data_IF_676484952154
#
_entry.id   IF_676484952154
#
_cell.length_a   1.000
_cell.length_b   1.000
_cell.length_c   1.000
_cell.angle_alpha   90.00
_cell.angle_beta   90.00
_cell.angle_gamma   90.00
#
_symmetry.space_group_name_H-M   'P 1'
#
loop_
_entity.id
_entity.type
_entity.pdbx_description
1 polymer ?
#
# COMPACT_ATOMS: atom_id res chain seq x y z
N UNK A 1 32.33 12.18 15.02
CA UNK A 1 31.35 11.98 14.66
C UNK A 1 30.40 13.35 13.96
N UNK A 2 30.55 13.86 12.79
CA UNK A 2 30.78 15.42 12.96
C UNK A 2 28.95 15.59 12.39
N UNK A 3 28.13 16.05 12.70
CA UNK A 3 26.86 16.57 12.50
C UNK A 3 26.76 18.08 12.06
N UNK A 4 26.12 17.99 10.67
CA UNK A 4 25.80 19.54 10.46
C UNK A 4 24.35 20.01 10.89
N UNK A 5 24.22 20.85 10.92
CA UNK A 5 22.84 21.59 11.18
C UNK A 5 22.91 22.70 9.80
N UNK A 6 21.76 22.62 9.04
CA UNK A 6 21.21 23.02 8.13
C UNK A 6 20.14 24.40 8.13
N UNK A 7 19.76 25.16 7.63
CA UNK A 7 18.64 25.92 7.68
C UNK A 7 17.75 25.91 6.60
N UNK A 8 16.43 25.45 6.32
CA UNK A 8 15.69 25.06 5.18
C UNK A 8 14.98 26.21 4.69
N UNK A 9 14.63 26.71 3.31
CA UNK A 9 13.64 27.70 3.01
C UNK A 9 11.94 27.39 3.47
N UNK A 10 11.56 28.22 4.57
CA UNK A 10 9.92 28.14 4.74
C UNK A 10 8.98 28.48 3.47
N UNK A 11 9.47 27.21 2.93
CA UNK A 11 8.62 26.78 1.44
C UNK A 11 8.02 25.33 1.91
N UNK A 12 6.36 25.11 1.28
CA UNK A 12 5.82 24.11 1.74
C UNK A 12 6.22 23.44 0.42
N UNK A 13 6.09 21.94 0.15
CA UNK A 13 6.75 21.38 1.39
C UNK A 13 7.84 20.55 1.27
N UNK A 14 8.94 21.58 1.89
CA UNK A 14 10.09 21.63 1.64
C UNK A 14 10.90 20.46 2.97
N UNK A 15 9.73 20.17 3.72
CA UNK A 15 9.87 18.59 4.54
C UNK A 15 9.42 17.24 3.79
N UNK A 16 9.02 17.59 2.75
CA UNK A 16 8.96 16.06 2.20
C UNK A 16 10.62 15.67 1.73
N UNK A 17 10.82 14.29 1.65
CA UNK A 17 11.48 13.53 1.75
C UNK A 17 12.27 13.66 0.33
N UNK A 18 11.94 13.59 -0.77
CA UNK A 18 12.23 14.03 -2.12
C UNK A 18 12.76 15.53 -2.35
N UNK A 19 11.96 16.14 -1.63
CA UNK A 19 12.52 17.78 -1.71
C UNK A 19 13.44 18.38 -0.51
N UNK A 20 13.45 17.58 0.75
CA UNK A 20 14.64 17.97 1.34
C UNK A 20 15.52 16.79 1.28
N UNK A 21 16.22 16.18 0.35
CA UNK A 21 17.58 15.29 0.12
C UNK A 21 17.65 16.43 -1.28
N UNK A 22 16.94 17.00 -2.51
CA UNK A 22 17.69 17.65 -2.62
C UNK A 22 17.96 18.68 -2.26
N UNK A 23 17.10 19.64 -1.28
CA UNK A 23 18.11 20.86 -0.93
C UNK A 23 19.16 20.83 -0.59
N UNK A 24 19.50 19.30 0.43
CA UNK A 24 20.68 19.54 1.44
C UNK A 24 21.59 18.67 0.35
N UNK A 25 21.64 17.79 -0.34
CA UNK A 25 22.35 17.08 -1.10
C UNK A 25 22.54 17.29 -2.74
N UNK A 26 21.75 18.37 -2.95
CA UNK A 26 21.54 18.44 -4.49
C UNK A 26 21.20 17.17 -5.34
N UNK A 27 20.48 16.41 -5.25
CA UNK A 27 20.64 14.84 -5.89
C UNK A 27 18.83 14.34 -5.35
N UNK A 28 18.17 14.71 -6.93
CA UNK A 28 17.06 14.03 -7.15
C UNK A 28 17.02 12.39 -7.05
N UNK A 29 15.91 12.08 -6.26
CA UNK A 29 15.42 10.67 -6.23
C UNK A 29 14.81 10.21 -7.77
N UNK A 30 15.58 9.32 -8.15
CA UNK A 30 15.11 8.87 -9.59
C UNK A 30 13.25 8.11 -9.27
N UNK A 31 12.97 8.06 -10.69
CA UNK A 31 11.33 7.78 -10.69
C UNK A 31 11.31 6.36 -10.36
N UNK A 32 10.06 6.04 -9.55
CA UNK A 32 10.15 5.04 -8.56
C UNK A 32 11.11 4.25 -7.99
N UNK A 33 12.26 4.88 -7.44
CA UNK A 33 13.45 4.70 -6.61
C UNK A 33 13.00 5.70 -5.37
N UNK A 34 13.83 4.78 -4.12
CA UNK A 34 13.86 5.48 -2.81
C UNK A 34 15.09 5.91 -2.58
N UNK A 35 14.52 7.12 -1.48
CA UNK A 35 15.94 7.78 -1.25
C UNK A 35 17.37 6.73 -0.85
N UNK A 36 16.95 5.25 -0.37
CA UNK A 36 18.27 4.70 -0.25
C UNK A 36 19.20 4.58 -1.75
N UNK A 37 18.31 4.73 -2.66
CA UNK A 37 18.92 4.29 -3.66
C UNK A 37 20.35 5.10 -4.31
N UNK A 38 20.00 6.19 -3.45
CA UNK A 38 20.92 7.12 -3.70
C UNK A 38 21.87 7.19 -2.10
N UNK A 39 21.75 6.88 -1.77
CA UNK A 39 22.48 5.85 -0.58
C UNK A 39 22.25 7.35 0.67
N UNK A 40 21.01 8.17 0.90
CA UNK A 40 20.32 9.28 1.50
C UNK A 40 19.34 8.46 2.15
N UNK A 41 19.27 8.33 3.60
CA UNK A 41 18.25 8.13 4.41
C UNK A 41 17.98 8.71 5.26
N UNK A 42 16.60 9.33 5.01
CA UNK A 42 15.55 10.35 5.93
C UNK A 42 15.17 9.86 7.00
N UNK A 43 15.09 9.92 8.22
CA UNK A 43 14.73 9.72 9.63
C UNK A 43 13.89 10.88 10.08
N UNK A 44 12.47 11.17 10.57
CA UNK A 44 12.51 11.84 11.45
C UNK A 44 12.81 11.71 12.71
N UNK A 45 12.75 12.89 13.68
CA UNK A 45 13.40 13.32 14.80
C UNK A 45 12.49 12.15 15.46
N UNK A 46 11.61 12.28 15.43
CA UNK A 46 10.33 11.38 16.48
C UNK A 46 10.59 9.37 16.32
N UNK A 47 10.94 9.40 14.90
CA UNK A 47 11.58 8.16 14.64
C UNK A 47 13.19 7.92 15.41
N UNK A 48 13.93 8.86 15.07
CA UNK A 48 15.01 8.73 15.71
C UNK A 48 15.31 8.50 17.36
N UNK A 49 14.03 9.15 17.97
CA UNK A 49 14.21 9.46 19.30
C UNK A 49 13.47 7.81 19.55
N UNK A 50 12.63 7.78 18.90
CA UNK A 50 12.14 6.26 19.50
C UNK A 50 12.79 5.11 19.08
N UNK A 51 13.84 5.08 18.06
CA UNK A 51 14.92 3.83 17.49
C UNK A 51 15.99 3.86 19.09
N UNK A 52 16.50 5.16 19.54
CA UNK A 52 16.61 5.50 20.99
C UNK A 52 16.26 4.77 21.70
N UNK A 53 14.99 4.76 22.13
CA UNK A 53 14.55 4.19 23.75
C UNK A 53 14.47 2.96 22.94
N UNK A 54 13.98 2.34 21.92
CA UNK A 54 14.24 1.12 21.49
C UNK A 54 15.40 -0.03 21.52
N UNK A 55 16.58 0.83 21.53
CA UNK A 55 17.90 0.15 21.27
C UNK A 55 18.42 0.16 22.48
N UNK A 56 18.52 1.45 23.63
CA UNK A 56 19.12 1.65 24.33
C UNK A 56 18.78 1.71 25.58
N UNK A 57 17.64 1.72 25.64
CA UNK A 57 16.89 1.96 26.80
C UNK A 57 15.87 0.49 26.90
N UNK A 58 15.35 -0.24 25.66
CA UNK A 58 14.80 -1.30 26.02
C UNK A 58 13.59 -1.13 26.21
N UNK A 59 12.78 -0.03 25.63
CA UNK A 59 11.67 0.48 25.92
C UNK A 59 10.99 0.53 24.27
N UNK A 60 10.14 -0.38 24.20
CA UNK A 60 8.97 -0.17 22.79
C UNK A 60 8.43 1.13 22.86
N UNK A 61 7.81 1.29 21.26
CA UNK A 61 7.27 2.77 20.92
C UNK A 61 5.94 2.60 21.45
N UNK A 62 5.54 3.00 22.97
CA UNK A 62 4.31 2.76 23.25
C UNK A 62 3.59 3.73 23.22
N UNK A 63 3.57 5.45 23.05
CA UNK A 63 3.58 6.58 23.11
C UNK A 63 4.65 7.18 22.06
N UNK A 64 3.82 9.06 21.62
CA UNK A 64 3.94 9.27 21.01
C UNK A 64 4.04 10.86 21.46
N UNK A 65 4.70 11.75 21.01
CA UNK A 65 4.01 13.45 20.47
C UNK A 65 2.91 13.24 19.43
N UNK A 66 2.07 14.21 20.25
CA UNK A 66 0.67 14.84 19.06
C UNK A 66 0.72 16.15 19.35
N UNK A 67 0.75 16.68 18.54
CA UNK A 67 0.30 17.86 18.24
C UNK A 67 -1.34 18.52 18.46
N UNK A 68 -2.10 18.65 19.45
CA UNK A 68 -3.45 19.34 19.66
C UNK A 68 -3.31 20.93 19.20
N UNK A 69 -3.83 21.24 18.25
CA UNK A 69 -4.46 22.49 17.61
C UNK A 69 -5.41 23.01 17.23
N UNK A 70 -5.98 24.04 16.37
CA UNK A 70 -7.12 24.98 16.13
C UNK A 70 -8.13 25.14 17.30
N UNK A 71 -9.22 26.48 16.79
CA UNK A 71 -9.70 27.25 17.57
C UNK A 71 -10.89 26.57 18.50
N UNK A 72 -11.28 25.54 17.93
CA UNK A 72 -12.16 24.63 18.59
C UNK A 72 -11.58 23.95 19.84
N UNK A 73 -9.96 24.04 20.20
CA UNK A 73 -9.81 23.45 21.20
C UNK A 73 -8.73 24.66 22.16
N UNK A 74 -9.37 24.83 23.21
CA UNK A 74 -9.08 25.87 24.48
C UNK A 74 -8.01 25.50 24.79
N UNK A 75 -6.70 24.46 25.02
CA UNK A 75 -5.55 24.50 25.44
C UNK A 75 -4.19 23.69 23.93
N UNK A 76 -4.13 24.11 23.23
CA UNK A 76 -3.24 24.00 22.18
C UNK A 76 -1.70 23.54 22.67
N UNK A 77 -1.29 22.54 22.27
CA UNK A 77 0.07 21.99 22.66
C UNK A 77 0.54 21.00 22.15
N UNK A 78 1.24 20.40 22.65
CA UNK A 78 1.95 19.39 22.60
C UNK A 78 1.91 18.05 23.62
N UNK A 79 1.34 16.67 23.29
CA UNK A 79 1.21 15.98 24.49
C UNK A 79 1.93 14.44 24.47
N UNK A 80 2.20 13.69 25.07
CA UNK A 80 2.57 12.25 25.13
C UNK A 80 0.90 11.76 25.09
N UNK A 81 1.18 10.85 23.96
CA UNK A 81 0.16 9.96 23.90
C UNK A 81 0.28 8.84 23.67
N UNK A 82 -0.22 7.85 24.35
CA UNK A 82 0.27 6.23 24.44
C UNK A 82 -0.65 5.77 23.00
N UNK A 83 -0.42 5.02 22.17
CA UNK A 83 -0.89 4.46 20.96
C UNK A 83 -1.86 3.60 21.54
N UNK A 84 -3.09 3.70 20.71
CA UNK A 84 -4.59 3.07 21.29
C UNK A 84 -5.38 4.10 21.90
N UNK A 85 -4.48 5.19 22.76
CA UNK A 85 -5.60 5.83 23.17
C UNK A 85 -6.91 6.74 22.37
N UNK A 86 -8.15 6.24 22.84
CA UNK A 86 -8.96 7.12 21.35
C UNK A 86 -8.75 8.95 21.66
N UNK A 87 -8.77 8.95 20.29
CA UNK A 87 -8.52 10.39 19.58
C UNK A 87 -9.52 11.81 21.26
N UNK A 88 -11.04 11.71 21.51
CA UNK A 88 -11.44 12.15 22.01
C UNK A 88 -11.43 12.42 23.49
N UNK A 89 -10.37 11.69 23.88
CA UNK A 89 -9.77 11.68 25.01
C UNK A 89 -8.73 12.61 25.45
N UNK A 90 -8.31 12.59 24.08
CA UNK A 90 -6.79 13.93 24.01
C UNK A 90 -7.01 15.07 23.83
N UNK A 91 -8.45 15.49 23.25
CA UNK A 91 -9.39 16.19 22.41
C UNK A 91 -9.90 17.12 23.86
N UNK A 92 -11.10 16.09 24.51
CA UNK A 92 -11.21 16.04 26.19
C UNK A 92 -9.79 17.10 26.89
N UNK A 93 -8.93 16.40 27.00
CA UNK A 93 -8.17 16.62 28.11
C UNK A 93 -7.52 18.33 27.08
N UNK A 94 -7.68 18.72 25.99
CA UNK A 94 -7.64 19.72 25.41
C UNK A 94 -8.47 20.81 25.31
N UNK A 95 -9.31 20.46 26.12
CA UNK A 95 -10.71 21.67 26.23
C UNK A 95 -11.19 21.87 24.96
N UNK A 96 -11.79 20.68 24.23
CA UNK A 96 -12.47 20.74 23.00
C UNK A 96 -13.78 21.25 23.51
N UNK A 97 -14.20 22.32 22.12
CA UNK A 97 -15.53 22.72 22.37
C UNK A 97 -16.12 22.51 21.21
N UNK A 98 -16.65 21.71 20.63
CA UNK A 98 -17.38 20.92 19.80
C UNK A 98 -18.15 22.29 18.79
N UNK A 99 -18.43 23.01 17.83
CA UNK A 99 -19.72 23.68 16.91
C UNK A 99 -20.51 22.23 16.91
N UNK A 100 -22.13 22.91 16.10
CA UNK A 100 -23.06 22.27 15.40
C UNK A 100 -22.33 20.74 14.61
N UNK A 101 -21.14 21.00 13.80
CA UNK A 101 -21.08 20.25 12.97
C UNK A 101 -19.01 19.93 13.14
N UNK A 102 -18.71 18.85 14.43
CA UNK A 102 -17.59 19.17 14.87
C UNK A 102 -16.38 17.90 13.82
N UNK A 103 -15.44 19.17 13.27
CA UNK A 103 -14.46 18.70 12.44
C UNK A 103 -13.34 18.33 12.97
N UNK A 104 -12.87 16.63 12.65
CA UNK A 104 -11.02 16.45 13.39
C UNK A 104 -10.35 16.40 12.23
N UNK A 105 -9.11 17.22 12.05
CA UNK A 105 -8.61 16.29 11.33
C UNK A 105 -7.28 15.74 12.06
N UNK A 106 -6.58 14.58 11.12
CA UNK A 106 -5.51 13.81 11.89
C UNK A 106 -4.21 13.95 10.53
N UNK A 107 -3.24 14.79 11.28
CA UNK A 107 -2.64 15.80 10.28
C UNK A 107 -2.64 17.37 10.11
N UNK A 108 -1.84 17.70 9.29
CA UNK A 108 -1.96 18.59 9.30
C UNK A 108 -3.05 19.37 7.81
N UNK A 109 -3.32 20.97 7.52
CA UNK A 109 -4.48 21.18 6.91
C UNK A 109 -4.42 21.26 5.68
N UNK A 110 -3.01 20.26 5.40
CA UNK A 110 -3.65 19.85 3.50
C UNK A 110 -3.50 18.73 3.17
N UNK A 111 -2.17 17.91 4.42
CA UNK A 111 -2.42 16.56 3.59
C UNK A 111 -2.99 15.91 4.99
N UNK A 112 -3.77 16.00 6.00
CA UNK A 112 -4.32 15.36 7.08
C UNK A 112 -5.40 14.88 6.22
N UNK A 113 -6.56 14.18 7.01
CA UNK A 113 -7.79 13.59 6.79
C UNK A 113 -8.64 13.71 7.66
N UNK A 114 -9.76 14.26 7.76
CA UNK A 114 -11.22 14.00 8.48
C UNK A 114 -11.52 12.88 9.26
N UNK A 115 -11.24 12.85 10.14
CA UNK A 115 -11.79 11.82 11.02
C UNK A 115 -13.05 11.41 11.02
N UNK A 116 -14.02 10.42 10.44
CA UNK A 116 -15.29 10.03 10.64
C UNK A 116 -15.63 10.25 11.79
N UNK A 117 -15.21 9.74 13.26
CA UNK A 117 -15.66 9.70 14.68
C UNK A 117 -14.29 9.59 15.31
N UNK A 118 -14.79 10.30 16.43
CA UNK A 118 -13.23 10.85 17.21
C UNK A 118 -12.88 9.23 18.37
N UNK A 119 -14.29 8.25 18.34
CA UNK A 119 -12.90 6.89 18.62
C UNK A 119 -12.27 6.34 18.04
N UNK A 120 -11.47 7.14 17.32
CA UNK A 120 -10.23 6.64 16.65
C UNK A 120 -9.13 6.16 17.31
N UNK A 121 -8.46 4.71 17.29
CA UNK A 121 -7.38 4.74 17.85
C UNK A 121 -6.08 5.71 17.79
N UNK A 122 -5.23 6.85 18.49
CA UNK A 122 -4.01 7.12 17.85
C UNK A 122 -2.80 5.96 17.80
N UNK A 123 -2.30 6.37 16.38
CA UNK A 123 -1.80 5.05 15.69
C UNK A 123 -0.39 5.38 15.90
N UNK A 124 0.87 4.90 15.09
CA UNK A 124 1.84 5.50 14.62
C UNK A 124 1.79 6.31 13.69
N UNK A 125 1.04 6.93 13.15
CA UNK A 125 0.85 7.99 12.47
C UNK A 125 0.33 9.41 12.83
N UNK A 126 -0.45 9.42 13.76
CA UNK A 126 -0.72 10.05 14.50
C UNK A 126 0.34 11.62 15.55
N UNK A 127 0.49 11.99 14.30
CA UNK A 127 1.60 13.23 14.42
C UNK A 127 0.62 14.48 15.34
N UNK A 128 -0.41 15.04 14.61
CA UNK A 128 -1.06 16.32 14.91
C UNK A 128 -2.45 15.61 14.84
N UNK A 129 -3.47 16.46 16.09
CA UNK A 129 -4.75 16.52 15.71
C UNK A 129 -5.61 18.04 15.87
N UNK A 130 -5.74 18.11 14.50
CA UNK A 130 -6.30 19.82 14.15
C UNK A 130 -7.90 19.73 14.26
N UNK A 131 -8.28 19.97 15.46
CA UNK A 131 -9.73 20.62 15.49
C UNK A 131 -10.43 22.23 15.25
N UNK A 132 -10.37 22.51 14.11
CA UNK A 132 -10.53 23.81 13.75
C UNK A 132 -12.03 24.47 13.86
N UNK A 133 -11.87 25.79 13.86
CA UNK A 133 -13.29 26.35 13.91
C UNK A 133 -13.93 26.37 12.47
N UNK A 134 -15.38 26.95 12.42
CA UNK A 134 -15.92 27.29 11.22
C UNK A 134 -15.25 28.02 10.31
N UNK A 135 -14.67 29.24 11.61
CA UNK A 135 -13.86 30.72 10.70
C UNK A 135 -12.42 30.14 9.94
N UNK A 136 -11.83 28.88 11.27
CA UNK A 136 -10.61 28.46 10.23
C UNK A 136 -10.72 27.72 8.95
N UNK A 137 -12.01 27.32 8.47
CA UNK A 137 -12.10 26.46 7.76
C UNK A 137 -12.50 27.75 6.22
N UNK A 138 -12.56 29.13 6.66
CA UNK A 138 -13.54 29.37 5.93
C UNK A 138 -14.94 28.77 5.14
N UNK A 139 -15.83 29.99 4.06
CA UNK A 139 -16.69 29.23 3.53
C UNK A 139 -16.48 28.70 2.54
N UNK A 140 -17.41 27.22 2.64
CA UNK A 140 -17.33 26.05 1.51
C UNK A 140 -17.44 26.66 0.01
N UNK A 141 -16.51 26.52 -0.93
CA UNK A 141 -16.55 27.24 -2.03
C UNK A 141 -17.02 26.34 -2.87
N UNK A 142 -17.62 26.20 -4.08
CA UNK A 142 -18.09 25.56 -5.06
C UNK A 142 -17.57 25.07 -5.76
N UNK A 143 -16.85 23.83 -6.50
CA UNK A 143 -16.03 23.52 -7.22
C UNK A 143 -16.74 24.12 -8.64
N UNK A 144 -15.08 25.39 -9.54
CA UNK A 144 -16.02 25.56 -10.36
C UNK A 144 -14.88 25.34 -11.80
N UNK A 145 -15.51 25.04 -13.03
CA UNK A 145 -15.06 24.80 -14.23
C UNK A 145 -13.14 24.96 -13.98
N UNK A 146 -12.47 24.45 -14.29
CA UNK A 146 -11.10 24.84 -14.70
C UNK A 146 -10.45 25.60 -15.82
N UNK A 147 -10.38 26.81 -15.58
CA UNK A 147 -10.14 28.10 -16.58
C UNK A 147 -8.61 27.88 -16.98
N UNK A 148 -8.48 26.51 -16.71
CA UNK A 148 -6.55 26.57 -17.55
C UNK A 148 -5.31 27.85 -17.39
N UNK A 149 -5.80 27.91 -16.01
CA UNK A 149 -4.31 29.15 -15.46
C UNK A 149 -3.09 28.84 -15.71
N UNK A 150 -2.71 27.82 -15.59
CA UNK A 150 -1.53 26.81 -14.92
C UNK A 150 -0.92 27.18 -13.52
N UNK A 151 -1.67 27.86 -12.91
CA UNK A 151 -0.74 27.97 -11.11
C UNK A 151 -0.47 26.62 -10.77
N UNK A 152 -1.68 25.58 -10.82
CA UNK A 152 -1.28 24.25 -10.24
C UNK A 152 -0.06 23.43 -10.66
N UNK A 153 0.60 23.49 -11.77
CA UNK A 153 1.67 22.96 -12.33
C UNK A 153 2.72 24.42 -11.98
N UNK A 154 2.65 25.31 -11.29
CA UNK A 154 3.44 26.16 -10.99
C UNK A 154 4.29 25.78 -9.45
N UNK A 155 3.34 25.53 -8.91
CA UNK A 155 2.96 25.19 -7.58
C UNK A 155 3.59 23.57 -7.13
N UNK A 156 3.64 22.85 -8.15
CA UNK A 156 3.42 21.23 -7.93
C UNK A 156 5.18 21.25 -7.90
N UNK A 157 5.68 20.70 -6.31
CA UNK A 157 6.67 20.28 -5.87
C UNK A 157 7.36 19.05 -6.79
N UNK A 158 6.45 18.15 -6.96
CA UNK A 158 6.78 16.90 -8.29
C UNK A 158 7.27 17.53 -9.87
N UNK A 159 6.92 18.62 -10.14
CA UNK A 159 7.20 19.22 -11.46
C UNK A 159 5.97 17.95 -12.28
N UNK A 160 4.86 17.94 -11.83
CA UNK A 160 3.66 16.99 -12.68
C UNK A 160 2.87 18.18 -13.42
N UNK A 161 2.01 17.81 -14.08
CA UNK A 161 1.40 18.47 -14.62
C UNK A 161 -0.42 18.22 -14.37
N UNK A 162 -0.67 18.99 -12.65
CA UNK A 162 -1.60 18.39 -12.31
C UNK A 162 -3.10 18.92 -13.43
N UNK A 163 -3.09 19.27 -13.99
CA UNK A 163 -4.32 20.22 -14.75
C UNK A 163 -4.67 19.15 -16.15
N UNK A 164 -3.47 18.23 -16.63
CA UNK A 164 -3.49 17.09 -16.99
C UNK A 164 -4.25 16.02 -16.58
N UNK A 165 -3.81 15.68 -15.53
CA UNK A 165 -4.16 14.48 -14.53
C UNK A 165 -5.17 14.58 -14.16
N UNK A 166 -5.82 16.01 -13.79
CA UNK A 166 -7.47 16.36 -13.48
C UNK A 166 -8.32 15.66 -14.85
N UNK A 167 -7.86 15.82 -16.00
CA UNK A 167 -8.65 15.74 -16.70
C UNK A 167 -8.44 14.04 -17.15
N UNK A 168 -7.67 13.30 -16.55
CA UNK A 168 -7.09 11.89 -17.19
C UNK A 168 -7.77 11.03 -15.97
N UNK A 169 -7.79 12.11 -14.87
CA UNK A 169 -8.68 11.52 -13.59
C UNK A 169 -10.62 11.67 -13.58
N UNK A 170 -10.87 12.55 -14.02
CA UNK A 170 -11.91 13.12 -14.22
C UNK A 170 -12.76 11.90 -15.55
N UNK A 171 -11.99 11.81 -16.17
CA UNK A 171 -12.22 10.91 -17.96
C UNK A 171 -12.00 9.59 -17.31
N UNK A 172 -11.77 9.17 -15.98
CA UNK A 172 -11.17 7.48 -16.05
C UNK A 172 -10.02 6.95 -17.11
N UNK A 173 -9.55 8.28 -17.04
CA UNK A 173 -8.21 7.57 -18.43
C UNK A 173 -7.11 7.05 -17.82
N UNK A 174 -7.06 6.01 -16.87
CA UNK A 174 -6.29 5.11 -15.88
C UNK A 174 -5.01 4.99 -16.80
N UNK A 175 -4.86 4.86 -18.04
CA UNK A 175 -3.25 4.53 -18.78
C UNK A 175 -2.81 6.06 -18.82
N UNK A 176 -3.46 6.96 -19.45
CA UNK A 176 -2.99 8.42 -19.49
C UNK A 176 -2.54 8.76 -18.46
N UNK A 177 -3.72 8.45 -17.34
CA UNK A 177 -3.02 9.09 -15.71
C UNK A 177 -1.21 8.42 -15.52
N UNK A 178 -1.75 7.29 -15.69
CA UNK A 178 -0.09 6.10 -15.28
C UNK A 178 0.74 6.74 -16.51
N UNK A 179 0.61 7.01 -17.50
CA UNK A 179 1.68 7.70 -18.73
C UNK A 179 2.13 8.89 -18.07
N UNK A 180 1.06 9.85 -17.47
CA UNK A 180 2.19 11.05 -16.50
C UNK A 180 2.00 11.11 -15.26
N UNK A 181 2.51 10.27 -15.37
CA UNK A 181 3.21 9.58 -13.52
C UNK A 181 2.63 10.45 -12.51
N UNK A 182 1.16 9.73 -12.15
CA UNK A 182 0.49 10.24 -11.43
C UNK A 182 0.98 9.25 -10.10
N UNK A 183 1.34 8.34 -9.98
CA UNK A 183 1.97 7.41 -9.00
C UNK A 183 3.25 8.51 -7.85
N UNK A 184 3.85 9.52 -8.89
CA UNK A 184 4.82 10.11 -8.53
C UNK A 184 4.21 11.33 -7.90
N UNK A 185 2.61 11.32 -7.91
CA UNK A 185 2.18 12.75 -6.81
C UNK A 185 2.32 12.58 -5.60
N UNK A 186 2.82 13.14 -4.65
CA UNK A 186 3.15 13.02 -2.96
C UNK A 186 1.59 13.67 -2.52
N UNK A 187 0.70 13.96 -3.02
CA UNK A 187 -0.67 14.52 -2.14
C UNK A 187 -0.74 15.51 -1.38
N UNK A 188 0.18 16.98 -1.79
CA UNK A 188 0.47 17.51 -0.98
C UNK A 188 -0.30 18.58 -0.40
N UNK A 189 -1.59 18.68 -1.63
CA UNK A 189 -2.39 19.94 -1.83
C UNK A 189 -1.73 21.11 -2.32
N UNK A 190 -0.99 21.24 -3.11
CA UNK A 190 -0.28 22.50 -2.67
C UNK A 190 -0.87 23.15 -4.36
N UNK A 191 -1.28 22.11 -5.59
CA UNK A 191 -2.19 22.37 -6.06
C UNK A 191 -3.57 22.51 -6.39
N UNK A 192 -3.88 22.00 -5.46
CA UNK A 192 -5.88 22.26 -5.40
C UNK A 192 -5.59 23.70 -3.84
N UNK A 193 -4.47 24.19 -3.38
CA UNK A 193 -4.72 25.58 -2.87
C UNK A 193 -4.26 26.82 -3.82
N UNK A 194 -3.83 26.73 -4.71
CA UNK A 194 -3.43 27.70 -5.51
C UNK A 194 -4.77 28.17 -6.62
N UNK A 195 -5.59 26.79 -6.58
CA UNK A 195 -6.68 27.09 -7.66
C UNK A 195 -7.53 28.06 -7.83
N UNK A 196 -7.97 28.76 -8.77
CA UNK A 196 -8.68 29.92 -8.37
C UNK A 196 -10.09 29.43 -8.50
N UNK A 197 -10.15 28.09 -9.64
CA UNK A 197 -11.13 27.52 -9.38
C UNK A 197 -12.22 26.60 -8.02
N UNK A 198 -11.25 26.68 -7.14
CA UNK A 198 -11.55 25.67 -5.55
C UNK A 198 -11.60 24.23 -6.45
N UNK A 199 -10.66 23.23 -7.18
CA UNK A 199 -10.94 22.00 -7.64
C UNK A 199 -9.97 21.17 -6.72
N UNK A 200 -10.87 20.54 -5.83
CA UNK A 200 -10.27 19.18 -5.20
C UNK A 200 -9.41 18.69 -5.67
N UNK A 201 -8.41 18.67 -6.63
CA UNK A 201 -7.14 18.02 -7.13
C UNK A 201 -6.75 16.59 -6.63
N UNK A 202 -6.43 16.90 -5.17
CA UNK A 202 -6.07 16.22 -4.55
C UNK A 202 -7.08 14.88 -4.24
N UNK A 203 -8.27 15.29 -3.93
CA UNK A 203 -9.50 14.19 -3.48
C UNK A 203 -9.72 13.10 -5.13
N UNK A 204 -9.70 14.06 -6.18
CA UNK A 204 -9.03 13.35 -8.08
C UNK A 204 -8.11 12.28 -8.06
N UNK A 205 -7.32 12.60 -7.49
CA UNK A 205 -5.62 11.95 -7.39
C UNK A 205 -5.68 10.45 -6.88
N UNK A 206 -6.28 10.80 -5.26
CA UNK A 206 -6.23 10.06 -4.81
C UNK A 206 -7.30 8.78 -5.07
N UNK A 207 -8.30 8.85 -5.40
CA UNK A 207 -9.20 8.10 -6.41
C UNK A 207 -8.66 7.45 -7.53
N UNK A 208 -7.79 8.25 -8.16
CA UNK A 208 -7.58 7.80 -9.75
C UNK A 208 -6.79 6.70 -9.03
N UNK A 209 -5.60 7.23 -8.21
CA UNK A 209 -4.50 6.00 -7.71
C UNK A 209 -4.64 4.94 -7.12
N UNK A 210 -6.47 5.11 -6.39
CA UNK A 210 -6.82 3.76 -5.82
C UNK A 210 -7.43 2.80 -6.60
N UNK A 211 -8.09 3.45 -7.55
CA UNK A 211 -8.65 2.89 -8.90
C UNK A 211 -6.94 1.93 -9.76
N UNK A 212 -6.68 2.92 -10.41
CA UNK A 212 -5.50 2.20 -10.66
C UNK A 212 -4.78 0.78 -9.98
N UNK A 213 -4.68 1.11 -8.69
CA UNK A 213 -4.09 0.03 -8.01
C UNK A 213 -4.90 -0.88 -7.70
N UNK A 214 -6.08 -0.66 -7.77
CA UNK A 214 -7.25 -2.46 -7.80
C UNK A 214 -7.15 -2.58 -9.17
N UNK A 215 -7.16 -2.09 -10.24
CA UNK A 215 -6.88 -2.88 -11.68
C UNK A 215 -5.78 -3.72 -11.53
N UNK A 216 -4.52 -3.06 -11.07
CA UNK A 216 -3.00 -3.73 -10.75
C UNK A 216 -3.44 -5.01 -10.23
N UNK A 217 -4.09 -5.03 -9.11
CA UNK A 217 -4.24 -6.35 -8.04
C UNK A 217 -5.03 -7.25 -8.89
N UNK A 218 -5.85 -6.82 -9.53
CA UNK A 218 -6.90 -7.79 -10.03
C UNK A 218 -6.05 -8.69 -11.75
N UNK A 219 -5.14 -7.84 -12.15
CA UNK A 219 -4.44 -8.20 -13.25
C UNK A 219 -3.52 -9.43 -12.30
N UNK A 220 -3.02 -9.16 -11.28
CA UNK A 220 -2.03 -9.91 -10.42
C UNK A 220 -2.69 -10.95 -10.29
N UNK A 221 -3.88 -11.00 -9.64
CA UNK A 221 -4.49 -12.57 -8.65
C UNK A 221 -4.78 -13.24 -10.15
N UNK A 222 -5.36 -12.40 -11.65
CA UNK A 222 -5.71 -13.14 -12.45
C UNK A 222 -4.09 -13.74 -12.96
N UNK A 223 -3.09 -13.18 -13.46
CA UNK A 223 -2.12 -13.54 -13.62
C UNK A 223 -2.20 -14.98 -12.87
N UNK A 224 -2.01 -15.01 -11.10
CA UNK A 224 -1.41 -15.93 -10.36
C UNK A 224 -2.45 -16.81 -10.89
N UNK A 225 -3.50 -17.10 -10.84
CA UNK A 225 -4.68 -17.77 -11.01
C UNK A 225 -4.52 -18.55 -12.50
N UNK A 226 -4.33 -17.36 -13.55
CA UNK A 226 -3.73 -18.37 -15.19
C UNK A 226 -2.38 -19.33 -14.26
N UNK A 227 -1.46 -18.90 -14.21
CA UNK A 227 -0.42 -19.61 -13.93
C UNK A 227 -0.46 -20.72 -12.84
N UNK A 228 -1.37 -20.59 -11.92
CA UNK A 228 -1.74 -21.91 -10.96
C UNK A 228 -2.31 -22.93 -11.87
N UNK A 229 -3.46 -22.65 -12.70
CA UNK A 229 -4.19 -23.65 -13.69
C UNK A 229 -2.92 -24.09 -14.63
N UNK A 230 -2.63 -23.42 -15.34
CA UNK A 230 -1.01 -24.04 -16.32
C UNK A 230 -0.42 -24.86 -15.64
N UNK A 231 -0.29 -24.53 -14.18
CA UNK A 231 0.78 -25.42 -13.30
C UNK A 231 -0.28 -27.10 -12.98
N UNK A 232 -1.43 -26.68 -12.88
CA UNK A 232 -2.12 -28.13 -12.53
C UNK A 232 -1.73 -28.77 -14.00
N UNK A 233 -2.62 -28.50 -15.07
CA UNK A 233 -2.66 -28.97 -16.16
C UNK A 233 -1.59 -29.84 -16.51
N UNK A 234 -0.61 -28.79 -16.50
CA UNK A 234 0.81 -29.68 -16.87
C UNK A 234 1.58 -30.92 -15.97
N UNK A 235 0.91 -30.60 -14.72
CA UNK A 235 1.45 -31.96 -13.70
C UNK A 235 -0.07 -33.00 -14.20
N UNK A 236 -1.08 -32.65 -14.63
CA UNK A 236 -2.03 -34.05 -14.66
C UNK A 236 -1.41 -34.33 -15.80
N UNK A 237 -1.04 -33.67 -16.98
CA UNK A 237 -0.79 -34.19 -18.44
C UNK A 237 0.24 -35.35 -17.95
N UNK A 238 1.39 -34.94 -17.62
CA UNK A 238 2.81 -35.94 -17.06
C UNK A 238 2.05 -36.73 -16.16
N UNK A 239 1.47 -37.08 -15.02
CA UNK A 239 0.61 -37.92 -14.66
C UNK A 239 -0.16 -39.08 -15.70
N UNK A 240 -0.55 -38.40 -16.48
CA UNK A 240 -1.21 -39.32 -17.63
C UNK A 240 -0.34 -39.83 -18.33
N UNK A 241 0.76 -38.73 -18.64
CA UNK A 241 1.95 -39.65 -19.94
C UNK A 241 2.37 -40.70 -18.92
N UNK A 242 2.92 -40.53 -17.75
CA UNK A 242 3.52 -41.59 -16.65
C UNK A 242 2.49 -42.83 -16.55
N UNK A 243 1.29 -42.90 -16.61
CA UNK A 243 0.63 -43.79 -16.55
C UNK A 243 0.58 -44.67 -17.70
N UNK A 244 0.47 -44.01 -19.12
CA UNK A 244 0.13 -44.39 -20.12
C UNK A 244 1.81 -45.04 -20.21
N UNK A 245 2.88 -44.43 -19.63
CA UNK A 245 4.36 -45.51 -19.90
C UNK A 245 4.32 -46.60 -19.42
N UNK A 246 3.66 -46.84 -17.84
CA UNK A 246 3.31 -48.11 -17.07
C UNK A 246 2.53 -48.93 -18.01
N UNK A 247 1.43 -48.63 -18.54
CA UNK A 247 0.44 -49.58 -18.93
C UNK A 247 1.48 -50.29 -20.46
N UNK A 248 1.94 -49.63 -20.57
CA UNK A 248 3.26 -49.90 -22.02
C UNK A 248 4.32 -50.87 -21.40
N UNK A 249 5.11 -51.04 -20.28
CA UNK A 249 5.55 -51.71 -20.08
C UNK A 249 4.88 -53.02 -19.79
N UNK A 250 5.62 -54.52 -20.76
CA UNK A 250 5.28 -55.86 -20.34
C UNK A 250 5.38 -56.02 -18.79
N UNK A 251 4.02 -56.94 -18.49
CA UNK A 251 4.59 -57.42 -17.03
C UNK A 251 5.73 -58.14 -16.83
N UNK A 252 6.31 -57.54 -15.53
CA UNK A 252 7.77 -58.38 -15.13
C UNK A 252 7.94 -59.53 -15.15
N UNK A 253 8.64 -59.72 -16.36
CA UNK A 253 9.11 -61.90 -16.62
C UNK A 253 10.23 -62.11 -15.91
N UNK A 254 10.39 -63.19 -14.40
CA UNK A 254 11.24 -63.25 -14.17
C UNK A 254 12.75 -63.81 -14.86
N UNK A 255 13.69 -64.27 -14.50
CA UNK A 255 14.79 -64.22 -15.63
C UNK A 255 14.49 -65.70 -15.14
N UNK A 256 14.97 -66.67 -15.97
CA UNK A 256 14.43 -67.97 -16.45
C UNK A 256 14.75 -68.80 -15.67
N UNK A 257 16.80 -67.77 -14.62
CA UNK A 257 17.00 -68.91 -13.75
C UNK A 257 16.29 -68.94 -12.54
N UNK A 258 14.97 -68.07 -12.01
CA UNK A 258 14.24 -68.20 -10.64
C UNK A 258 13.26 -68.91 -11.06
N UNK A 259 12.67 -69.20 -12.79
CA UNK A 259 11.60 -69.66 -12.99
C UNK A 259 11.68 -71.06 -12.52
N UNK A 260 12.98 -71.59 -12.93
CA UNK A 260 13.26 -72.99 -12.25
C UNK A 260 13.65 -73.17 -11.02
N UNK A 261 13.53 -72.50 -9.97
CA UNK A 261 13.49 -72.65 -8.87
C UNK A 261 12.15 -73.11 -7.85
N UNK A 262 11.44 -72.18 -8.90
CA UNK A 262 9.79 -72.36 -8.12
C UNK A 262 8.60 -73.24 -8.85
N UNK A 263 9.42 -73.93 -9.41
CA UNK A 263 8.83 -75.47 -10.27
C UNK A 263 8.48 -76.47 -9.18
N UNK A 264 7.17 -76.79 -9.05
CA UNK A 264 7.16 -77.81 -7.97
C UNK A 264 8.07 -79.09 -8.59
N UNK A 265 8.47 -80.17 -7.45
CA UNK A 265 9.22 -81.29 -8.20
C UNK A 265 8.58 -82.83 -8.33
N UNK A 266 7.54 -82.40 -8.81
CA UNK A 266 7.10 -84.07 -8.92
C UNK A 266 6.32 -83.95 -10.53
N UNK A 267 6.52 -85.04 -11.66
CA UNK A 267 5.53 -85.35 -12.22
C UNK A 267 4.76 -86.22 -12.30
N UNK A 268 3.65 -86.08 -13.24
CA UNK A 268 2.28 -86.90 -12.99
C UNK A 268 1.05 -87.16 -11.65
N UNK A 269 0.52 -86.99 -12.48
CA UNK A 269 -1.05 -87.44 -12.24
C UNK A 269 -2.36 -86.88 -13.45
N UNK A 270 -3.15 -87.52 -14.40
CA UNK A 270 -3.89 -86.85 -14.75
C UNK A 270 -5.17 -86.72 -14.14
N UNK A 271 -5.79 -85.91 -14.00
CA UNK A 271 -7.63 -86.29 -13.41
C UNK A 271 -8.03 -85.40 -14.79
N UNK A 272 -8.62 -86.56 -15.94
CA UNK A 272 -10.34 -86.22 -16.59
C UNK A 272 -11.10 -85.78 -15.65
N UNK A 273 -11.31 -84.62 -15.92
CA UNK A 273 -13.35 -84.54 -15.56
C UNK A 273 -13.89 -83.79 -16.52
N UNK A 274 -14.88 -84.12 -16.92
CA UNK A 274 -15.50 -83.39 -17.82
C UNK A 274 -16.62 -82.24 -17.32
N UNK A 275 -16.98 -81.51 -18.67
CA UNK A 275 -17.75 -80.57 -18.63
C UNK A 275 -18.86 -80.75 -17.89
N UNK A 276 -20.04 -79.50 -17.10
CA UNK A 276 -20.77 -78.89 -18.08
C UNK A 276 -20.68 -77.01 -18.62
N UNK A 277 -21.21 -76.96 -19.78
CA UNK A 277 -21.98 -76.00 -20.28
C UNK A 277 -23.35 -75.60 -19.29
N UNK A 278 -23.74 -74.68 -19.04
CA UNK A 278 -24.90 -73.82 -18.88
C UNK A 278 -25.44 -72.70 -19.41
N UNK A 279 -25.85 -71.99 -20.02
CA UNK A 279 -26.33 -71.25 -21.07
C UNK A 279 -27.74 -70.34 -20.08
N UNK A 280 -27.12 -68.66 -19.89
CA UNK A 280 -27.67 -67.72 -19.80
C UNK A 280 -27.22 -66.37 -20.35
#
# INVERSE_FOLDING_TARGET
MAFRCGVIPTKYPSGGAKQLTQILTGKQVPHGGRSSDIGVLMQNVGTAYAVKRAVIDGEPLTERVVTLTGEAVTRPGNVWARLGTPVRHLLNDAGFCPSAEPMVIMGGPLMGFTLPWLDVPVVKITNCLLAPSASEMGEPQEEKGCIRCSACADACPADLLPQQLYWFSKGQQHDKATAHNLADCIECGACAWVCPSNIPLVQYFRQEKAEIAAIRQEEQRAAEAKARFEARQARLEREKAARAERHKKPPFSLPPKIRRRLAPPWPGYGINSAMPRSRS
#
